data_IF_150878297587
#
_entry.id   IF_150878297587
#
_cell.length_a   1.000
_cell.length_b   1.000
_cell.length_c   1.000
_cell.angle_alpha   90.00
_cell.angle_beta   90.00
_cell.angle_gamma   90.00
#
_symmetry.space_group_name_H-M   'P 1'
#
loop_
_entity.id
_entity.type
_entity.pdbx_description
1 polymer ?
#
# COMPACT_ATOMS: atom_id res chain seq x y z
N UNK A 1 13.33 -21.85 11.45
CA UNK A 1 14.02 -21.29 10.91
C UNK A 1 13.45 -19.94 11.72
N UNK A 2 14.45 -19.68 12.25
CA UNK A 2 14.16 -18.53 13.81
C UNK A 2 13.62 -17.45 13.43
N UNK A 3 12.87 -16.49 14.29
CA UNK A 3 12.06 -15.79 14.23
C UNK A 3 12.91 -14.32 13.89
N UNK A 4 14.00 -14.32 14.67
CA UNK A 4 15.30 -13.64 14.56
C UNK A 4 15.36 -13.21 13.01
N UNK A 5 15.99 -14.19 12.46
CA UNK A 5 16.28 -14.14 11.05
C UNK A 5 15.15 -13.69 9.99
N UNK A 6 13.61 -13.51 10.26
CA UNK A 6 12.63 -12.89 9.53
C UNK A 6 12.53 -11.86 10.22
N UNK A 7 12.77 -11.51 11.10
CA UNK A 7 12.41 -9.66 12.09
C UNK A 7 13.85 -8.94 11.12
N UNK A 8 14.47 -9.27 11.32
CA UNK A 8 16.42 -8.82 10.44
C UNK A 8 15.59 -8.48 8.90
N UNK A 9 15.44 -9.90 8.84
CA UNK A 9 15.42 -10.13 6.77
C UNK A 9 14.09 -8.46 6.69
N UNK A 10 12.69 -8.47 7.26
CA UNK A 10 12.08 -7.50 7.34
C UNK A 10 12.61 -6.27 7.67
N UNK A 11 13.32 -6.14 8.49
CA UNK A 11 13.89 -4.98 8.69
C UNK A 11 14.87 -4.26 7.90
N UNK A 12 15.49 -5.00 6.90
CA UNK A 12 16.30 -4.57 6.16
C UNK A 12 15.85 -4.43 5.05
N UNK A 13 14.64 -5.43 4.54
CA UNK A 13 13.78 -4.69 3.09
C UNK A 13 12.96 -3.43 3.57
N UNK A 14 12.39 -3.39 4.81
CA UNK A 14 11.41 -2.26 5.16
C UNK A 14 12.43 -1.15 5.18
N UNK A 15 14.05 -1.19 5.79
CA UNK A 15 14.98 -0.20 5.81
C UNK A 15 14.98 0.45 4.23
N UNK A 16 15.48 -0.72 3.36
CA UNK A 16 15.61 -0.34 1.90
C UNK A 16 14.69 0.71 1.72
N UNK A 17 13.26 0.15 1.35
CA UNK A 17 12.17 1.00 1.06
C UNK A 17 12.10 2.17 2.00
N UNK A 18 12.68 2.29 2.84
CA UNK A 18 12.56 3.64 3.35
C UNK A 18 13.15 4.44 2.81
N UNK A 19 14.40 4.18 2.57
CA UNK A 19 15.61 4.99 2.05
C UNK A 19 15.34 5.15 0.67
N UNK A 20 14.63 4.43 -0.10
CA UNK A 20 14.24 4.45 -1.53
C UNK A 20 13.32 5.66 -1.26
N UNK A 21 12.72 5.73 -0.23
CA UNK A 21 11.34 6.73 -0.23
C UNK A 21 12.12 7.96 0.24
N UNK A 22 12.91 8.22 0.74
CA UNK A 22 13.50 9.28 1.34
C UNK A 22 13.93 9.67 -0.19
N UNK A 23 15.11 9.00 -0.84
CA UNK A 23 15.50 9.44 -1.66
C UNK A 23 15.00 10.04 -2.89
N UNK A 24 13.58 9.45 -3.03
CA UNK A 24 12.38 10.08 -4.09
C UNK A 24 11.69 11.12 -3.53
N UNK A 25 11.72 11.43 -2.24
CA UNK A 25 11.57 12.79 -1.63
C UNK A 25 12.15 13.99 -1.86
N UNK A 26 13.47 13.66 -1.42
CA UNK A 26 14.60 14.80 -1.73
C UNK A 26 14.89 14.84 -3.60
N UNK A 27 14.55 13.81 -3.92
CA UNK A 27 14.50 14.05 -5.50
C UNK A 27 13.06 14.95 -5.95
N UNK A 28 12.02 14.90 -5.18
CA UNK A 28 11.18 15.91 -5.70
C UNK A 28 10.85 17.14 -4.88
N UNK A 29 11.46 17.25 -4.01
CA UNK A 29 11.65 17.96 -3.07
C UNK A 29 12.97 19.26 -4.11
N UNK A 30 14.12 18.94 -4.55
CA UNK A 30 15.14 19.37 -5.35
C UNK A 30 13.99 20.44 -6.33
N UNK A 31 12.80 19.53 -7.02
CA UNK A 31 12.14 20.08 -8.04
C UNK A 31 11.57 21.80 -7.48
N UNK A 32 10.97 21.88 -6.52
CA UNK A 32 10.55 23.12 -6.21
C UNK A 32 9.29 22.55 -5.48
N UNK A 33 8.61 21.06 -5.32
CA UNK A 33 7.77 20.93 -5.22
C UNK A 33 7.61 20.96 -3.63
N UNK A 34 6.08 21.55 -3.03
CA UNK A 34 5.73 21.23 -1.42
C UNK A 34 6.14 20.03 -0.96
N UNK A 35 6.73 19.83 0.13
CA UNK A 35 7.11 19.03 1.11
C UNK A 35 5.53 17.88 0.95
N UNK A 36 4.67 18.59 1.08
CA UNK A 36 3.48 17.61 1.19
C UNK A 36 3.07 17.42 0.10
N UNK A 37 3.25 17.53 -1.26
CA UNK A 37 3.41 17.26 -2.23
C UNK A 37 4.39 16.17 -3.16
N UNK A 38 5.46 16.50 -2.49
CA UNK A 38 6.76 15.65 -2.51
C UNK A 38 6.62 14.30 -2.09
N UNK A 39 6.13 13.98 -0.34
CA UNK A 39 5.47 12.90 0.04
C UNK A 39 4.25 12.07 -1.12
N UNK A 40 3.64 12.57 -1.21
CA UNK A 40 2.22 12.18 -2.35
C UNK A 40 2.69 11.29 -3.19
N UNK A 41 3.70 12.49 -4.34
CA UNK A 41 4.24 11.44 -5.88
C UNK A 41 5.04 10.76 -5.22
N UNK A 42 5.91 10.76 -4.32
CA UNK A 42 7.07 9.20 -3.68
C UNK A 42 5.55 8.15 -3.11
N UNK A 43 4.94 8.24 -2.74
CA UNK A 43 3.97 7.29 -2.17
C UNK A 43 3.35 6.67 -3.60
N UNK A 44 2.54 7.39 -4.53
CA UNK A 44 2.12 7.31 -5.83
C UNK A 44 2.82 6.60 -6.74
N UNK A 45 4.23 7.03 -7.01
CA UNK A 45 5.45 6.23 -8.20
C UNK A 45 5.51 5.46 -6.87
N UNK A 46 6.39 4.66 -5.83
CA UNK A 46 6.12 3.89 -4.70
C UNK A 46 5.46 2.90 -5.05
N UNK A 47 3.98 3.31 -4.82
CA UNK A 47 2.87 2.32 -5.38
C UNK A 47 2.79 1.77 -6.78
N UNK A 48 3.19 2.48 -7.91
CA UNK A 48 3.32 1.93 -9.10
C UNK A 48 4.17 1.00 -9.02
N UNK A 49 5.65 1.53 -9.11
CA UNK A 49 6.38 0.29 -9.03
C UNK A 49 6.11 -0.67 -8.23
N UNK A 50 5.55 -0.85 -7.12
CA UNK A 50 5.19 -2.11 -6.25
C UNK A 50 3.83 -2.70 -7.00
N UNK A 51 3.02 -2.58 -7.92
CA UNK A 51 2.32 -2.68 -8.23
C UNK A 51 2.77 -3.45 -9.35
N UNK A 52 3.79 -2.70 -10.44
CA UNK A 52 4.17 -3.81 -11.78
C UNK A 52 5.01 -4.82 -11.01
N UNK A 53 5.67 -5.02 -10.54
CA UNK A 53 6.63 -5.84 -9.81
C UNK A 53 5.46 -6.46 -9.00
N UNK A 54 4.43 -6.47 -9.04
CA UNK A 54 3.52 -7.66 -8.17
C UNK A 54 2.73 -8.31 -9.51
N UNK A 55 2.75 -7.56 -10.33
CA UNK A 55 1.94 -8.33 -11.52
C UNK A 55 2.81 -9.22 -12.19
N UNK A 56 4.12 -8.81 -12.48
CA UNK A 56 5.29 -9.53 -13.09
C UNK A 56 5.67 -10.78 -11.98
N UNK A 57 5.03 -10.69 -10.29
CA UNK A 57 5.19 -12.18 -9.55
C UNK A 57 6.43 -11.83 -8.81
N UNK A 58 7.45 -10.69 -9.30
CA UNK A 58 8.64 -10.60 -8.69
C UNK A 58 9.01 -10.24 -7.04
N UNK A 59 7.44 -9.30 -6.63
CA UNK A 59 7.51 -9.07 -5.42
C UNK A 59 6.83 -10.09 -4.59
N UNK A 60 6.32 -10.92 -5.03
CA UNK A 60 5.83 -12.22 -3.86
C UNK A 60 7.06 -12.86 -3.63
N UNK A 61 8.22 -12.92 -4.80
CA UNK A 61 9.72 -13.15 -3.54
C UNK A 61 10.12 -11.76 -3.19
N UNK A 62 9.82 -10.90 -2.85
CA UNK A 62 10.53 -9.68 -2.44
C UNK A 62 9.60 -10.15 -0.65
N UNK A 63 8.41 -10.44 -0.69
CA UNK A 63 7.46 -10.70 0.20
C UNK A 63 7.60 -11.56 0.71
N UNK A 64 7.97 -12.69 0.44
CA UNK A 64 8.13 -13.97 1.30
C UNK A 64 9.78 -13.83 1.94
N UNK A 65 10.82 -12.65 0.88
CA UNK A 65 11.99 -12.95 2.09
C UNK A 65 11.94 -11.71 3.22
N UNK A 66 11.12 -10.90 2.52
CA UNK A 66 10.94 -9.17 3.62
C UNK A 66 9.55 -9.22 4.64
N UNK A 67 8.81 -10.26 4.36
CA UNK A 67 7.58 -10.16 5.02
C UNK A 67 7.23 -9.20 5.61
N UNK A 68 6.89 -8.72 6.49
CA UNK A 68 6.10 -7.10 6.95
C UNK A 68 6.79 -5.93 6.23
N UNK A 69 8.07 -6.44 6.56
CA UNK A 69 8.90 -5.06 5.55
C UNK A 69 8.54 -5.00 4.09
N UNK A 70 8.46 -5.61 3.78
CA UNK A 70 7.93 -5.94 1.71
C UNK A 70 6.04 -5.59 1.52
N UNK A 71 5.65 -4.63 3.11
CA UNK A 71 4.36 -4.19 2.85
C UNK A 71 4.60 -2.54 2.16
N UNK A 72 5.68 -2.09 2.73
CA UNK A 72 5.57 -0.68 2.77
C UNK A 72 5.37 -0.05 1.31
N UNK A 73 6.25 -0.62 -0.23
CA UNK A 73 5.69 0.10 -1.31
C UNK A 73 4.24 -0.70 -1.47
N UNK A 74 3.72 -1.20 -1.32
CA UNK A 74 2.17 -1.60 -1.88
C UNK A 74 1.29 -1.80 -0.61
N UNK A 75 0.63 -0.51 -0.85
CA UNK A 75 -0.55 -0.43 0.43
C UNK A 75 -1.38 -1.55 1.26
N UNK A 76 -1.00 -1.79 2.74
CA UNK A 76 -2.01 -2.76 2.68
C UNK A 76 -3.90 -3.20 2.78
N UNK A 77 -4.24 -1.80 1.64
CA UNK A 77 -5.10 -1.93 0.83
C UNK A 77 -5.21 -2.72 -0.28
N UNK A 78 -4.33 -2.58 -1.29
CA UNK A 78 -4.05 -3.52 -2.17
C UNK A 78 -3.59 -4.43 -2.32
N UNK A 79 -3.07 -5.13 -1.34
CA UNK A 79 -2.63 -6.60 -0.94
C UNK A 79 -4.15 -7.06 -0.75
N UNK A 80 -4.95 -6.61 0.46
CA UNK A 80 -6.19 -7.20 0.99
C UNK A 80 -6.92 -6.94 -0.53
N UNK A 81 -6.81 -6.18 -1.07
CA UNK A 81 -7.92 -6.26 -2.75
C UNK A 81 -7.66 -7.24 -3.32
N UNK A 82 -5.95 -7.59 -3.74
CA UNK A 82 -5.62 -8.71 -4.30
C UNK A 82 -5.66 -9.65 -3.93
N UNK A 83 -6.01 -9.95 -2.14
CA UNK A 83 -6.16 -11.75 -2.04
C UNK A 83 -7.85 -11.87 -2.12
N UNK A 84 -8.40 -10.89 -1.49
CA UNK A 84 -10.03 -10.94 -2.07
C UNK A 84 -10.36 -11.28 -3.39
N UNK A 85 -9.98 -10.67 -4.40
CA UNK A 85 -9.75 -10.68 -5.73
C UNK A 85 -9.31 -12.46 -6.12
N UNK A 86 -8.10 -12.90 -5.56
CA UNK A 86 -7.66 -14.09 -5.92
C UNK A 86 -8.78 -15.22 -5.24
N UNK A 87 -9.16 -14.93 -3.96
CA UNK A 87 -10.04 -16.01 -3.03
C UNK A 87 -11.15 -15.95 -4.28
N UNK A 88 -12.04 -14.84 -4.24
CA UNK A 88 -12.89 -14.61 -5.02
C UNK A 88 -13.25 -15.51 -6.19
N UNK A 89 -12.25 -15.40 -6.90
CA UNK A 89 -11.71 -15.85 -8.01
C UNK A 89 -11.69 -17.79 -8.38
N UNK A 90 -10.39 -18.12 -6.96
CA UNK A 90 -10.73 -19.42 -6.58
C UNK A 90 -11.70 -20.21 -6.33
N UNK A 91 -12.79 -19.57 -5.70
CA UNK A 91 -14.38 -20.04 -5.11
C UNK A 91 -15.33 -20.41 -6.42
N UNK A 92 -15.39 -19.00 -7.13
CA UNK A 92 -16.15 -19.15 -8.13
C UNK A 92 -15.85 -19.53 -9.69
N UNK A 93 -14.21 -19.89 -10.00
CA UNK A 93 -13.73 -19.25 -11.61
C UNK A 93 -14.30 -18.58 -12.09
N UNK A 94 -14.85 -17.31 -11.72
CA UNK A 94 -15.11 -16.19 -12.67
C UNK A 94 -14.24 -14.90 -12.29
N UNK A 95 -12.97 -14.29 -13.13
CA UNK A 95 -12.77 -12.98 -12.73
C UNK A 95 -13.72 -11.81 -12.45
N UNK A 96 -15.14 -12.13 -13.26
CA UNK A 96 -16.58 -10.89 -12.71
C UNK A 96 -16.67 -10.81 -11.26
N UNK A 97 -17.10 -12.01 -10.49
CA UNK A 97 -17.10 -12.29 -9.04
C UNK A 97 -16.28 -11.85 -8.10
N UNK A 98 -14.52 -12.26 -8.64
CA UNK A 98 -13.51 -11.77 -8.55
C UNK A 98 -13.16 -10.25 -8.19
N UNK A 99 -13.44 -9.22 -9.25
CA UNK A 99 -13.65 -7.78 -9.93
C UNK A 99 -14.50 -7.64 -8.47
N UNK A 100 -15.80 -8.01 -8.94
CA UNK A 100 -17.25 -7.40 -7.74
C UNK A 100 -16.49 -7.31 -6.09
N UNK A 101 -16.11 -8.79 -5.60
CA UNK A 101 -15.66 -8.99 -4.18
C UNK A 101 -14.38 -7.66 -4.25
N UNK A 102 -13.62 -7.48 -4.73
CA UNK A 102 -12.14 -6.41 -4.89
C UNK A 102 -13.03 -4.77 -4.76
N UNK A 103 -13.45 -4.43 -5.66
CA UNK A 103 -14.53 -3.38 -5.71
C UNK A 103 -15.37 -2.85 -4.40
N UNK A 104 -16.10 -3.99 -3.77
CA UNK A 104 -16.88 -4.12 -3.07
C UNK A 104 -16.51 -3.34 -1.95
N UNK A 105 -14.61 -4.14 -1.54
CA UNK A 105 -14.00 -3.93 -0.29
C UNK A 105 -13.12 -2.77 -0.81
N UNK A 106 -13.12 -2.31 -1.79
CA UNK A 106 -12.42 -0.69 -2.00
C UNK A 106 -14.01 0.66 -1.44
N UNK A 107 -14.83 0.56 -1.70
CA UNK A 107 -15.81 1.01 -1.66
C UNK A 107 -16.32 0.89 -0.10
N UNK A 108 -16.05 0.06 0.75
CA UNK A 108 -16.47 -0.19 1.83
C UNK A 108 -15.31 0.88 2.62
N UNK A 109 -13.87 0.25 2.67
CA UNK A 109 -12.95 1.30 3.04
C UNK A 109 -12.97 2.62 2.72
N UNK A 110 -13.29 3.59 1.38
CA UNK A 110 -13.39 4.75 1.16
C UNK A 110 -14.24 5.10 1.88
N UNK A 111 -15.80 4.56 1.60
CA UNK A 111 -17.04 5.15 2.40
C UNK A 111 -17.19 5.30 3.63
N UNK A 112 -16.03 3.92 4.70
CA UNK A 112 -15.90 4.15 6.31
C UNK A 112 -15.63 5.61 6.39
N UNK A 113 -13.94 5.74 5.14
CA UNK A 113 -12.81 6.50 5.41
C UNK A 113 -14.04 8.10 5.31
N UNK A 114 -14.60 8.19 4.67
CA UNK A 114 -15.05 9.39 4.10
C UNK A 114 -16.56 10.23 4.89
N UNK A 115 -16.85 9.40 5.67
CA UNK A 115 -18.22 9.29 6.39
C UNK A 115 -16.87 9.95 8.22
N UNK A 116 -15.68 9.08 8.34
CA UNK A 116 -15.25 9.28 9.58
C UNK A 116 -14.68 10.51 9.52
N UNK A 117 -14.25 11.08 8.29
CA UNK A 117 -13.79 11.94 8.14
C UNK A 117 -13.94 13.41 7.82
N UNK A 118 -15.73 13.07 7.74
CA UNK A 118 -16.63 14.32 7.67
C UNK A 118 -16.50 14.54 9.22
N UNK A 119 -17.10 13.57 10.13
CA UNK A 119 -17.29 13.81 11.33
C UNK A 119 -16.15 14.28 12.06
N UNK A 120 -15.06 14.47 11.82
CA UNK A 120 -14.00 14.66 12.62
C UNK A 120 -13.74 16.38 11.85
N UNK A 121 -13.96 16.44 10.10
CA UNK A 121 -14.33 17.73 9.99
C UNK A 121 -15.12 18.64 10.79
N UNK A 122 -16.24 18.21 11.14
CA UNK A 122 -17.55 18.52 12.02
C UNK A 122 -16.87 19.37 13.07
N UNK A 123 -16.21 18.39 14.36
CA UNK A 123 -16.53 18.51 15.36
C UNK A 123 -15.11 19.52 15.72
N UNK A 124 -13.87 19.11 14.27
CA UNK A 124 -12.95 20.21 14.69
C UNK A 124 -12.93 21.72 14.37
N UNK A 125 -14.18 21.92 13.58
CA UNK A 125 -14.39 22.83 13.36
C UNK A 125 -15.67 24.13 14.09
N UNK A 126 -16.17 22.99 15.39
CA UNK A 126 -16.68 23.46 16.26
C UNK A 126 -15.91 23.47 17.65
N UNK A 127 -14.59 23.20 17.95
CA UNK A 127 -13.70 23.25 18.83
C UNK A 127 -12.87 24.28 18.42
N UNK A 128 -12.19 24.80 17.12
CA UNK A 128 -11.50 25.62 16.74
C UNK A 128 -12.10 26.80 16.56
#
# INVERSE_FOLDING_TARGET
MDKIKQILSAFIVGGLFAVLGQFLIVSYSSTGLQPANAGRLTLLTLGVIGGVLFILGIYQKIEKFGAYGAILPFSGLAAAVAGVYEGAKSKTGSSGEGVKAAVSLILYVVGIGTILSTIVAIVAHYTL
#
